data_IF_128505195626
#
_entry.id   IF_128505195626
#
_cell.length_a   1.000
_cell.length_b   1.000
_cell.length_c   1.000
_cell.angle_alpha   90.00
_cell.angle_beta   90.00
_cell.angle_gamma   90.00
#
_symmetry.space_group_name_H-M   'P 1'
#
loop_
_entity.id
_entity.type
_entity.pdbx_description
1 polymer ?
#
# COMPACT_ATOMS: atom_id res chain seq x y z
N UNK A 1 -23.60 1.96 21.69
CA UNK A 1 -24.89 2.92 21.62
C UNK A 1 -24.22 3.71 19.80
N UNK A 2 -25.12 3.74 18.97
CA UNK A 2 -26.60 3.10 18.76
C UNK A 2 -26.20 2.74 17.25
N UNK A 3 -27.40 1.57 17.64
CA UNK A 3 -28.26 1.07 16.62
C UNK A 3 -28.89 1.95 15.89
N UNK A 4 -28.63 2.01 14.36
CA UNK A 4 -29.60 3.29 13.62
C UNK A 4 -30.67 2.19 13.19
N UNK A 5 -31.67 2.71 13.56
CA UNK A 5 -32.77 2.05 12.67
C UNK A 5 -32.56 1.28 11.27
N UNK A 6 -32.51 0.07 11.03
CA UNK A 6 -33.03 -0.66 10.00
C UNK A 6 -34.07 -0.58 9.15
N UNK A 7 -34.42 0.51 8.46
CA UNK A 7 -36.02 0.45 8.22
C UNK A 7 -36.00 -0.18 7.53
N UNK A 8 -37.34 -0.06 7.77
CA UNK A 8 -38.92 -0.82 6.91
C UNK A 8 -38.55 -1.47 5.70
N UNK A 9 -37.75 -2.73 5.37
CA UNK A 9 -38.45 -3.92 4.82
C UNK A 9 -37.33 -4.74 4.80
N UNK A 10 -37.02 -5.39 5.78
CA UNK A 10 -36.11 -6.68 6.49
C UNK A 10 -37.03 -7.83 6.48
N UNK A 11 -37.34 -8.80 6.18
CA UNK A 11 -37.67 -9.91 5.71
C UNK A 11 -37.99 -10.32 7.12
N UNK A 12 -38.88 -10.72 8.25
CA UNK A 12 -39.83 -11.11 9.85
C UNK A 12 -39.08 -11.82 10.02
N UNK A 13 -38.09 -13.16 9.99
CA UNK A 13 -38.02 -14.68 10.05
C UNK A 13 -35.85 -14.51 10.73
N UNK A 14 -35.39 -13.56 11.03
CA UNK A 14 -34.63 -13.41 11.87
C UNK A 14 -33.89 -12.83 12.93
N UNK A 15 -35.55 -12.16 13.77
CA UNK A 15 -35.22 -12.03 14.97
C UNK A 15 -36.22 -11.98 15.42
N UNK A 16 -36.48 -12.09 16.84
CA UNK A 16 -37.03 -12.11 18.49
C UNK A 16 -36.99 -13.91 18.68
N UNK A 17 -36.33 -14.29 19.51
CA UNK A 17 -35.82 -14.02 20.47
C UNK A 17 -34.29 -14.51 21.22
N UNK A 18 -34.31 -14.34 22.56
CA UNK A 18 -33.43 -14.70 23.26
C UNK A 18 -31.78 -14.02 23.42
N UNK A 19 -31.79 -13.94 24.74
CA UNK A 19 -29.93 -13.12 25.20
C UNK A 19 -28.77 -14.00 24.70
N UNK A 20 -29.11 -14.98 24.45
CA UNK A 20 -28.21 -16.11 24.02
C UNK A 20 -27.99 -15.76 22.46
N UNK A 21 -28.78 -15.27 21.54
CA UNK A 21 -27.61 -14.36 19.90
C UNK A 21 -26.74 -13.39 20.17
N UNK A 22 -27.02 -12.69 21.20
CA UNK A 22 -26.14 -11.79 21.35
C UNK A 22 -25.02 -11.93 22.08
N UNK A 23 -24.78 -13.05 22.45
CA UNK A 23 -23.19 -13.94 23.23
C UNK A 23 -22.47 -14.82 21.75
N UNK A 24 -23.33 -15.04 20.71
CA UNK A 24 -22.69 -16.15 20.41
C UNK A 24 -22.86 -15.23 19.62
N UNK A 25 -23.10 -13.64 18.78
CA UNK A 25 -22.52 -12.92 18.16
C UNK A 25 -21.42 -12.25 18.36
N UNK A 26 -20.46 -12.18 19.78
CA UNK A 26 -19.75 -11.82 20.17
C UNK A 26 -18.64 -12.49 20.12
N UNK A 27 -18.91 -13.90 20.60
CA UNK A 27 -17.80 -14.88 20.51
C UNK A 27 -17.35 -15.11 18.94
N UNK A 28 -18.20 -15.34 18.23
CA UNK A 28 -18.21 -15.01 16.80
C UNK A 28 -17.35 -14.09 16.17
N UNK A 29 -17.39 -12.67 16.89
CA UNK A 29 -16.64 -11.64 16.46
C UNK A 29 -15.09 -11.86 17.60
N UNK A 30 -15.40 -12.26 18.63
CA UNK A 30 -13.77 -12.70 19.45
C UNK A 30 -12.69 -13.14 18.26
N UNK A 31 -13.59 -14.85 17.71
CA UNK A 31 -13.12 -15.38 16.84
C UNK A 31 -12.53 -15.39 15.74
N UNK A 32 -13.53 -14.56 15.42
CA UNK A 32 -12.88 -13.75 13.86
C UNK A 32 -12.10 -12.86 13.93
N UNK A 33 -11.74 -12.33 15.05
CA UNK A 33 -10.11 -11.22 15.52
C UNK A 33 -9.01 -11.93 15.68
N UNK A 34 -9.56 -13.25 16.35
CA UNK A 34 -8.24 -14.19 16.44
C UNK A 34 -7.63 -14.75 15.39
N UNK A 35 -8.98 -15.12 14.37
CA UNK A 35 -8.09 -15.46 12.86
C UNK A 35 -7.21 -14.45 12.55
N UNK A 36 -7.78 -13.61 12.00
CA UNK A 36 -7.04 -12.45 11.45
C UNK A 36 -5.59 -12.33 12.27
N UNK A 37 -5.41 -12.43 13.02
CA UNK A 37 -4.42 -12.03 14.05
C UNK A 37 -3.55 -13.38 13.94
N UNK A 38 -3.70 -14.15 13.51
CA UNK A 38 -3.29 -15.41 13.05
C UNK A 38 -3.04 -15.62 12.12
N UNK A 39 -3.04 -15.02 11.25
CA UNK A 39 -2.80 -14.43 9.85
C UNK A 39 -1.99 -13.49 9.55
N UNK A 40 -2.15 -12.50 10.30
CA UNK A 40 -0.98 -11.59 10.35
C UNK A 40 0.15 -12.08 10.62
N UNK A 41 0.30 -12.83 11.55
CA UNK A 41 1.47 -13.45 12.32
C UNK A 41 2.51 -14.04 11.08
N UNK A 42 1.35 -15.11 10.55
CA UNK A 42 1.82 -16.01 9.55
C UNK A 42 2.51 -15.28 8.75
N UNK A 43 1.81 -13.71 8.27
CA UNK A 43 2.54 -13.21 6.73
C UNK A 43 3.65 -12.36 7.30
N UNK A 44 3.71 -11.72 8.36
CA UNK A 44 4.54 -11.19 8.97
C UNK A 44 6.44 -11.97 9.13
N UNK A 45 5.86 -13.49 9.37
CA UNK A 45 6.90 -14.63 9.43
C UNK A 45 7.32 -14.64 7.89
N UNK A 46 5.99 -14.46 6.92
CA UNK A 46 6.64 -15.12 5.47
C UNK A 46 7.33 -13.84 5.28
N UNK A 47 7.22 -12.27 5.34
CA UNK A 47 7.35 -11.52 5.03
C UNK A 47 8.99 -10.77 5.76
N UNK A 48 9.28 -11.69 6.76
CA UNK A 48 10.58 -12.10 7.40
C UNK A 48 11.72 -12.40 6.74
N UNK A 49 10.85 -13.66 6.44
CA UNK A 49 12.13 -14.91 5.17
C UNK A 49 12.15 -14.53 3.94
N UNK A 50 10.88 -13.67 3.96
CA UNK A 50 11.49 -13.44 2.36
C UNK A 50 12.72 -12.10 2.41
N UNK A 51 12.64 -11.18 3.24
CA UNK A 51 13.59 -10.44 3.37
C UNK A 51 15.32 -11.00 3.49
N UNK A 52 15.01 -11.71 4.76
CA UNK A 52 16.19 -12.53 4.61
C UNK A 52 16.99 -13.34 3.89
N UNK A 53 15.90 -13.72 2.73
CA UNK A 53 16.36 -14.14 1.21
C UNK A 53 16.77 -12.63 0.46
N UNK A 54 16.83 -11.46 0.69
CA UNK A 54 17.28 -10.75 0.00
C UNK A 54 15.83 -9.88 -0.89
N UNK A 55 14.61 -10.66 -0.73
CA UNK A 55 13.77 -9.94 -1.68
C UNK A 55 13.51 -8.21 -1.00
N UNK A 56 13.88 -7.32 -2.16
CA UNK A 56 13.00 -6.14 -1.53
C UNK A 56 11.66 -5.99 -2.43
N UNK A 57 10.47 -5.93 -0.89
CA UNK A 57 8.83 -6.00 -2.01
C UNK A 57 8.88 -4.39 -1.86
N UNK A 58 7.94 -4.25 -2.21
CA UNK A 58 7.09 -2.81 -2.75
C UNK A 58 7.15 -2.96 -4.47
N UNK A 59 6.74 -1.68 -4.69
CA UNK A 59 6.40 -1.24 -5.98
C UNK A 59 8.23 -1.09 -6.67
N UNK A 60 7.87 -2.11 -7.85
CA UNK A 60 9.49 -1.46 -8.41
C UNK A 60 9.53 -0.21 -9.04
N UNK A 61 10.68 0.72 -8.81
CA UNK A 61 10.54 1.83 -9.39
C UNK A 61 11.02 1.68 -11.07
N UNK A 62 10.50 2.80 -11.72
CA UNK A 62 10.15 2.89 -12.73
C UNK A 62 11.65 2.68 -13.29
N UNK A 63 12.34 3.87 -13.44
CA UNK A 63 13.73 4.13 -13.65
C UNK A 63 14.56 3.34 -13.13
N UNK A 64 14.61 2.90 -12.09
CA UNK A 64 15.52 2.37 -11.37
C UNK A 64 16.10 0.91 -12.09
N UNK A 65 15.01 0.66 -13.03
CA UNK A 65 15.34 -0.95 -14.04
C UNK A 65 15.85 -0.45 -15.22
N UNK A 66 15.94 0.66 -15.66
CA UNK A 66 16.23 0.65 -16.67
C UNK A 66 17.36 1.90 -17.85
N UNK A 67 18.48 1.97 -16.61
CA UNK A 67 19.18 2.65 -16.74
C UNK A 67 19.35 4.39 -16.97
N UNK A 68 17.75 4.87 -17.09
CA UNK A 68 17.31 6.12 -17.55
C UNK A 68 18.04 7.04 -16.55
N UNK A 69 17.95 6.63 -14.98
CA UNK A 69 18.16 7.49 -14.26
C UNK A 69 19.66 8.24 -14.28
N UNK A 70 20.34 7.81 -15.08
CA UNK A 70 22.08 8.20 -15.42
C UNK A 70 21.47 9.51 -16.18
N UNK A 71 21.42 8.97 -17.30
CA UNK A 71 20.39 9.51 -18.54
C UNK A 71 19.29 11.01 -17.85
N UNK A 72 18.77 10.46 -16.78
CA UNK A 72 17.94 11.81 -16.52
C UNK A 72 18.70 12.95 -15.50
N UNK A 73 19.95 12.29 -15.32
CA UNK A 73 20.61 13.08 -14.15
C UNK A 73 22.00 13.95 -15.11
N UNK A 74 22.24 13.28 -16.28
CA UNK A 74 23.26 14.03 -17.10
C UNK A 74 22.19 15.00 -17.83
N UNK A 75 20.60 15.08 -18.09
CA UNK A 75 19.84 15.81 -18.82
C UNK A 75 19.89 16.88 -18.02
N UNK A 76 19.95 16.71 -16.59
CA UNK A 76 19.91 18.04 -15.86
C UNK A 76 20.75 19.28 -15.21
N UNK A 77 22.15 18.45 -15.17
CA UNK A 77 23.25 18.61 -15.10
C UNK A 77 23.59 19.80 -16.27
N UNK A 78 23.51 19.00 -17.74
CA UNK A 78 24.03 19.66 -18.76
C UNK A 78 23.46 21.17 -18.98
N UNK A 79 21.71 21.37 -18.27
CA UNK A 79 20.91 22.70 -18.57
C UNK A 79 20.54 22.81 -19.79
N UNK A 80 20.08 22.19 -20.37
CA UNK A 80 20.63 22.21 -21.71
C UNK A 80 19.07 22.06 -22.31
N UNK A 81 18.11 21.36 -21.77
CA UNK A 81 17.14 20.81 -21.87
C UNK A 81 15.99 21.80 -21.08
N UNK A 82 15.11 22.07 -21.17
CA UNK A 82 13.87 22.73 -20.68
C UNK A 82 13.12 21.55 -20.02
N UNK A 83 12.78 21.44 -17.72
CA UNK A 83 12.20 20.57 -17.36
C UNK A 83 10.83 19.62 -17.93
N UNK A 84 9.69 20.45 -18.73
CA UNK A 84 9.07 19.60 -19.15
C UNK A 84 9.27 18.89 -20.62
N UNK A 85 10.44 19.05 -21.54
CA UNK A 85 10.94 18.21 -22.58
C UNK A 85 11.76 17.24 -21.93
N UNK A 86 12.15 17.04 -20.97
CA UNK A 86 12.96 15.64 -19.93
C UNK A 86 11.87 15.07 -19.89
N UNK A 87 11.12 15.40 -19.33
CA UNK A 87 9.60 14.49 -18.07
C UNK A 87 8.76 13.96 -19.72
N UNK A 88 8.73 14.76 -20.92
CA UNK A 88 8.39 13.97 -22.12
C UNK A 88 9.26 12.74 -22.55
N UNK A 89 10.23 12.94 -22.91
CA UNK A 89 11.35 12.08 -23.27
C UNK A 89 11.53 10.64 -21.87
N UNK A 90 11.39 11.15 -20.88
CA UNK A 90 11.53 10.00 -19.99
C UNK A 90 10.24 9.32 -19.41
N UNK A 91 9.06 10.25 -20.01
CA UNK A 91 8.28 9.55 -19.76
C UNK A 91 7.46 9.25 -18.37
N UNK A 92 7.78 10.35 -17.90
CA UNK A 92 7.74 10.67 -16.05
C UNK A 92 7.33 11.99 -15.89
N UNK A 93 6.39 11.78 -14.32
CA UNK A 93 6.16 13.54 -13.98
C UNK A 93 6.97 14.31 -13.70
N UNK A 94 7.16 15.06 -13.54
CA UNK A 94 7.96 16.64 -12.68
C UNK A 94 8.19 16.02 -11.17
N UNK A 95 7.57 15.39 -10.60
CA UNK A 95 7.71 15.23 -9.31
C UNK A 95 8.42 14.09 -8.98
N UNK A 96 8.77 13.05 -9.75
CA UNK A 96 9.08 11.54 -10.23
C UNK A 96 10.58 12.58 -10.73
N UNK A 97 10.76 13.15 -11.52
CA UNK A 97 12.33 13.81 -12.22
C UNK A 97 13.11 14.32 -10.88
N UNK A 98 12.46 15.36 -9.95
CA UNK A 98 12.87 15.80 -8.96
C UNK A 98 13.52 14.85 -7.71
N UNK A 99 12.62 13.76 -7.40
CA UNK A 99 12.68 12.81 -6.32
C UNK A 99 13.95 12.15 -6.88
N UNK A 100 14.67 11.74 -8.19
CA UNK A 100 15.35 10.84 -8.68
C UNK A 100 16.41 11.78 -8.45
N UNK A 101 16.67 13.54 -8.88
CA UNK A 101 17.71 14.22 -8.59
C UNK A 101 18.32 14.47 -7.30
N UNK A 102 17.29 14.27 -6.38
CA UNK A 102 18.00 14.51 -4.82
C UNK A 102 18.02 13.27 -4.15
N UNK A 103 18.02 12.55 -5.34
CA UNK A 103 18.87 11.01 -4.61
C UNK A 103 20.07 10.83 -5.67
N UNK A 104 20.02 11.58 -6.67
CA UNK A 104 21.42 11.76 -7.31
C UNK A 104 22.10 12.27 -6.58
N UNK A 105 22.08 13.25 -6.14
CA UNK A 105 23.19 14.34 -5.25
C UNK A 105 23.46 13.54 -4.03
N UNK A 106 25.24 13.58 -4.32
CA UNK A 106 25.39 12.83 -3.36
C UNK A 106 25.95 14.25 -2.38
N UNK A 107 25.63 13.59 -0.92
CA UNK A 107 25.84 14.52 0.36
C UNK A 107 26.93 14.69 0.23
N UNK A 108 27.31 16.06 -0.09
CA UNK A 108 28.22 17.40 0.86
C UNK A 108 28.71 16.58 1.46
#
# INVERSE_FOLDING_TARGET
MAMRQCSRNCIPLLCEEIKSGKLIFHLMGALAEFERDLIRERTNAGLAAAKAKGRKGGRPRKLKTNGKVALAWQMFTDQSHSIPVICTTLGISRATLYRYVKEAEPLT
#
